data_IF_577224066290
#
_entry.id   IF_577224066290
#
_cell.length_a   1.000
_cell.length_b   1.000
_cell.length_c   1.000
_cell.angle_alpha   90.00
_cell.angle_beta   90.00
_cell.angle_gamma   90.00
#
_symmetry.space_group_name_H-M   'P 1'
#
loop_
_entity.id
_entity.type
_entity.pdbx_description
1 polymer ?
#
# COMPACT_ATOMS: atom_id res chain seq x y z
N UNK A 1 31.78 33.54 -53.49
CA UNK A 1 31.97 32.57 -53.01
C UNK A 1 30.44 32.30 -52.44
N UNK A 2 30.25 30.69 -53.17
CA UNK A 2 29.01 30.36 -52.77
C UNK A 2 28.77 29.65 -51.64
N UNK A 3 27.36 29.97 -51.63
CA UNK A 3 26.10 28.64 -51.29
C UNK A 3 25.27 29.00 -50.96
N UNK A 4 24.30 28.74 -51.66
CA UNK A 4 22.90 28.04 -52.27
C UNK A 4 22.51 27.12 -51.55
N UNK A 5 21.48 26.93 -50.63
CA UNK A 5 20.61 25.68 -50.02
C UNK A 5 19.30 26.46 -49.97
N UNK A 6 18.50 26.47 -51.02
CA UNK A 6 17.55 25.35 -51.23
C UNK A 6 16.22 25.16 -50.33
N UNK A 7 15.14 25.94 -50.21
CA UNK A 7 13.69 25.32 -49.28
C UNK A 7 13.54 24.00 -49.90
N UNK A 8 13.20 22.99 -49.25
CA UNK A 8 12.86 21.80 -49.73
C UNK A 8 11.39 21.70 -48.39
N UNK A 9 10.05 22.19 -49.37
CA UNK A 9 8.54 21.66 -48.65
C UNK A 9 8.72 20.24 -48.83
N UNK A 10 8.22 19.44 -47.61
CA UNK A 10 8.01 18.09 -47.48
C UNK A 10 6.98 18.06 -46.95
N UNK A 11 6.14 16.84 -47.31
CA UNK A 11 4.56 16.39 -46.96
C UNK A 11 4.30 16.09 -46.01
N UNK A 12 3.42 16.18 -45.72
CA UNK A 12 2.63 15.19 -44.87
C UNK A 12 2.82 14.53 -44.05
N UNK A 13 2.42 14.69 -42.75
CA UNK A 13 2.92 13.91 -41.49
C UNK A 13 1.14 13.36 -41.29
N UNK A 14 0.87 11.87 -41.47
CA UNK A 14 -0.79 11.32 -40.94
C UNK A 14 -1.38 11.33 -40.00
N UNK A 15 -2.25 11.84 -39.91
CA UNK A 15 -2.81 11.84 -38.40
C UNK A 15 -2.90 10.28 -37.85
N UNK A 16 -1.92 10.04 -36.74
CA UNK A 16 -1.74 8.47 -36.30
C UNK A 16 -2.76 9.04 -35.45
N UNK A 17 -4.34 8.32 -35.27
CA UNK A 17 -5.23 8.09 -34.49
C UNK A 17 -4.49 7.18 -33.24
N UNK A 18 -3.99 7.54 -31.87
CA UNK A 18 -3.83 7.01 -31.11
C UNK A 18 -4.85 6.63 -30.23
N UNK A 19 -5.15 5.18 -30.12
CA UNK A 19 -5.96 4.66 -29.22
C UNK A 19 -6.50 5.25 -28.01
N UNK A 20 -7.73 5.61 -28.52
CA UNK A 20 -8.07 5.96 -26.60
C UNK A 20 -7.61 4.92 -25.42
N UNK A 21 -6.52 5.29 -24.63
CA UNK A 21 -5.82 4.17 -23.57
C UNK A 21 -6.99 4.70 -22.05
N UNK A 22 -7.56 3.77 -21.46
CA UNK A 22 -8.65 4.21 -20.44
C UNK A 22 -7.61 4.98 -19.48
N UNK A 23 -8.31 6.31 -19.59
CA UNK A 23 -7.63 7.17 -18.68
C UNK A 23 -7.89 6.13 -17.16
N UNK A 24 -6.87 6.03 -16.26
CA UNK A 24 -6.73 4.87 -14.95
C UNK A 24 -7.01 6.34 -13.97
N UNK A 25 -8.18 5.31 -13.15
CA UNK A 25 -8.77 5.92 -12.51
C UNK A 25 -7.98 6.05 -11.04
N UNK A 26 -7.80 7.45 -10.47
CA UNK A 26 -6.74 7.88 -9.45
C UNK A 26 -7.28 7.91 -8.13
N UNK A 27 -6.56 6.51 -7.36
CA UNK A 27 -7.33 6.06 -6.30
C UNK A 27 -7.09 7.45 -4.96
N UNK A 28 -7.40 8.88 -5.94
CA UNK A 28 -7.54 9.64 -4.63
C UNK A 28 -8.98 10.44 -4.16
N UNK A 29 -10.05 9.74 -4.48
CA UNK A 29 -10.98 10.76 -4.87
C UNK A 29 -12.59 9.82 -4.52
N UNK A 30 -12.68 8.33 -3.59
CA UNK A 30 -13.91 8.22 -3.68
C UNK A 30 -13.85 7.75 -1.99
N UNK A 31 -14.99 9.08 -1.27
CA UNK A 31 -15.65 8.47 -0.65
C UNK A 31 -16.09 9.52 1.22
N UNK A 32 -15.53 10.87 0.54
CA UNK A 32 -15.48 11.69 1.26
C UNK A 32 -17.08 12.09 1.99
N UNK A 33 -18.01 11.52 1.58
CA UNK A 33 -19.34 11.40 1.53
C UNK A 33 -19.96 10.77 2.70
N UNK A 34 -19.37 9.35 2.90
CA UNK A 34 -19.49 8.60 3.85
C UNK A 34 -19.76 9.12 5.20
N UNK A 35 -18.60 9.71 5.59
CA UNK A 35 -18.33 10.24 6.91
C UNK A 35 -18.21 11.11 7.25
N UNK A 36 -19.06 12.37 6.56
CA UNK A 36 -19.57 13.64 6.86
C UNK A 36 -21.22 13.49 7.27
N UNK A 37 -22.08 12.49 6.57
CA UNK A 37 -23.41 12.60 7.71
C UNK A 37 -23.02 11.67 8.59
N UNK A 38 -22.21 11.42 9.18
CA UNK A 38 -22.48 10.86 10.66
C UNK A 38 -21.76 11.73 11.69
N UNK A 39 -21.60 12.86 11.26
CA UNK A 39 -21.19 13.89 11.83
C UNK A 39 -22.45 15.00 12.32
N UNK A 40 -22.98 15.50 11.25
CA UNK A 40 -23.83 16.49 11.74
C UNK A 40 -25.51 16.57 12.50
N UNK A 41 -25.37 14.89 13.14
CA UNK A 41 -26.62 14.93 13.89
C UNK A 41 -26.41 15.08 15.69
N UNK A 42 -25.12 15.14 16.27
CA UNK A 42 -24.91 15.89 17.55
C UNK A 42 -25.11 17.40 17.81
N UNK A 43 -26.02 18.08 17.49
CA UNK A 43 -26.29 18.92 18.10
C UNK A 43 -27.90 19.45 18.24
N UNK A 44 -28.75 19.09 19.39
CA UNK A 44 -30.01 19.53 20.14
C UNK A 44 -30.22 19.05 21.42
N UNK A 45 -30.34 19.10 22.65
CA UNK A 45 -31.04 18.92 23.41
C UNK A 45 -30.65 18.96 24.62
N UNK A 46 -30.26 20.10 25.78
CA UNK A 46 -30.01 20.77 26.94
C UNK A 46 -31.93 19.72 27.47
N UNK A 47 -31.60 20.08 29.08
CA UNK A 47 -32.25 20.12 30.54
C UNK A 47 -32.97 18.47 30.70
N UNK A 48 -32.38 18.93 32.23
CA UNK A 48 -32.94 18.30 33.82
C UNK A 48 -32.67 16.57 33.80
N UNK A 49 -32.99 16.56 35.13
CA UNK A 49 -33.44 15.46 36.26
C UNK A 49 -32.67 14.70 37.24
N UNK A 50 -32.14 15.19 37.83
CA UNK A 50 -32.21 14.62 39.38
C UNK A 50 -32.12 13.01 39.63
N UNK A 51 -31.68 12.67 40.73
CA UNK A 51 -31.26 12.09 41.89
C UNK A 51 -30.99 10.89 42.24
N UNK A 52 -30.86 10.41 43.49
CA UNK A 52 -29.96 9.26 44.21
C UNK A 52 -30.25 8.24 44.40
N UNK A 53 -28.84 7.33 44.84
CA UNK A 53 -28.75 6.16 45.40
C UNK A 53 -29.44 4.89 45.03
N UNK A 54 -28.60 3.71 45.07
CA UNK A 54 -28.51 2.55 45.79
C UNK A 54 -28.44 1.24 44.82
N UNK A 55 -28.09 0.44 45.32
CA UNK A 55 -27.83 -1.24 44.70
C UNK A 55 -26.70 -1.64 44.72
N UNK A 56 -26.14 -2.66 45.07
CA UNK A 56 -26.57 -3.51 46.41
C UNK A 56 -26.18 -4.92 45.78
N UNK A 57 -25.07 -5.76 45.83
CA UNK A 57 -24.76 -7.20 46.22
C UNK A 57 -24.95 -8.43 45.45
N UNK A 58 -23.81 -8.96 45.05
CA UNK A 58 -23.79 -10.69 45.38
C UNK A 58 -24.06 -11.61 44.02
N UNK A 59 -23.29 -12.97 44.38
CA UNK A 59 -23.56 -14.05 44.04
C UNK A 59 -23.55 -14.78 43.10
N UNK A 60 -21.62 -15.25 43.02
CA UNK A 60 -21.32 -16.61 44.02
C UNK A 60 -21.60 -17.87 42.60
N UNK A 61 -20.69 -18.64 41.84
CA UNK A 61 -20.02 -19.59 42.31
C UNK A 61 -21.26 -20.64 41.75
N UNK A 62 -20.33 -21.68 40.71
CA UNK A 62 -19.74 -22.98 40.64
C UNK A 62 -19.28 -24.01 39.59
N UNK A 63 -17.95 -24.04 40.09
CA UNK A 63 -17.28 -25.32 39.15
C UNK A 63 -17.73 -26.42 38.29
N UNK A 64 -17.35 -26.79 37.69
CA UNK A 64 -17.32 -28.60 37.37
C UNK A 64 -15.70 -29.05 36.27
N UNK A 65 -14.74 -29.39 36.90
CA UNK A 65 -13.83 -30.28 36.44
C UNK A 65 -14.03 -31.59 36.18
N UNK A 66 -13.21 -32.41 35.20
CA UNK A 66 -12.49 -33.47 35.61
C UNK A 66 -12.90 -34.46 33.84
N UNK A 67 -11.45 -34.71 32.79
CA UNK A 67 -10.81 -35.93 33.03
C UNK A 67 -11.50 -37.33 33.07
N UNK A 68 -10.58 -37.83 32.33
CA UNK A 68 -9.01 -38.31 31.85
C UNK A 68 -8.90 -39.96 30.88
N UNK A 69 -7.53 -40.16 30.78
CA UNK A 69 -7.18 -41.34 29.99
C UNK A 69 -7.43 -42.20 28.69
N UNK A 70 -6.58 -42.57 28.08
CA UNK A 70 -5.27 -43.29 28.00
C UNK A 70 -5.74 -44.90 27.66
N UNK A 71 -5.24 -45.74 27.15
CA UNK A 71 -4.03 -46.14 26.35
C UNK A 71 -4.12 -47.57 25.69
N UNK A 72 -3.20 -48.01 24.53
CA UNK A 72 -2.37 -49.23 24.38
C UNK A 72 -3.27 -49.76 23.19
N UNK A 73 -3.21 -50.70 22.20
CA UNK A 73 -1.79 -51.67 21.61
C UNK A 73 -1.91 -52.21 21.07
N UNK A 74 -0.97 -52.48 20.05
CA UNK A 74 -0.73 -54.21 19.41
C UNK A 74 -0.07 -54.05 17.85
N UNK A 75 1.09 -54.70 17.53
CA UNK A 75 1.91 -54.67 16.39
C UNK A 75 1.94 -56.02 15.46
N UNK A 76 2.78 -55.94 14.35
CA UNK A 76 3.11 -57.01 13.44
C UNK A 76 2.38 -56.79 11.99
N UNK A 77 3.31 -56.72 10.81
CA UNK A 77 4.13 -57.78 10.60
C UNK A 77 5.16 -57.03 9.03
N UNK A 78 5.84 -57.19 8.76
CA UNK A 78 6.90 -57.01 7.52
C UNK A 78 6.65 -57.67 6.32
N UNK A 79 6.42 -57.27 5.50
CA UNK A 79 6.82 -58.18 4.05
C UNK A 79 6.67 -56.93 2.82
N UNK A 80 7.89 -56.90 2.20
CA UNK A 80 8.18 -55.92 0.58
C UNK A 80 7.40 -56.46 -0.20
N UNK A 81 6.80 -55.78 -0.61
CA UNK A 81 5.89 -56.22 -2.33
C UNK A 81 6.58 -55.11 -2.75
N UNK A 82 7.32 -55.61 -4.17
CA UNK A 82 7.89 -54.63 -5.24
C UNK A 82 6.67 -54.88 -6.24
N UNK A 83 6.08 -53.98 -6.30
CA UNK A 83 5.02 -53.86 -7.08
C UNK A 83 5.75 -52.65 -8.37
N UNK A 84 5.70 -53.15 -9.32
CA UNK A 84 6.34 -52.31 -10.45
C UNK A 84 5.15 -51.67 -11.70
N UNK A 85 5.02 -50.51 -11.00
CA UNK A 85 4.18 -49.75 -11.52
C UNK A 85 4.52 -49.07 -12.94
N UNK A 86 4.96 -49.84 -14.00
CA UNK A 86 5.12 -49.07 -15.55
C UNK A 86 3.81 -47.82 -15.64
N UNK A 87 4.02 -46.98 -15.33
CA UNK A 87 2.53 -45.47 -15.89
C UNK A 87 3.53 -44.29 -15.82
N UNK A 88 3.70 -43.80 -16.85
CA UNK A 88 4.06 -42.49 -17.07
C UNK A 88 4.15 -41.41 -16.14
N UNK A 89 5.80 -41.30 -15.77
CA UNK A 89 5.73 -39.34 -14.85
C UNK A 89 4.93 -38.81 -15.99
N UNK A 90 4.35 -37.99 -15.26
CA UNK A 90 3.44 -37.02 -15.97
C UNK A 90 4.66 -35.78 -15.13
N UNK A 91 5.69 -35.46 -16.20
CA UNK A 91 6.09 -34.38 -15.75
C UNK A 91 5.51 -33.13 -15.89
N UNK A 92 4.67 -32.81 -14.67
CA UNK A 92 4.01 -31.58 -14.63
C UNK A 92 4.97 -30.55 -14.90
N UNK A 93 5.66 -30.00 -16.54
CA UNK A 93 6.13 -28.99 -16.64
C UNK A 93 5.86 -27.68 -15.58
N UNK A 94 7.22 -27.31 -15.11
CA UNK A 94 7.44 -26.63 -14.09
C UNK A 94 7.06 -25.31 -14.84
N UNK A 95 5.96 -25.03 -13.99
CA UNK A 95 5.17 -23.59 -14.99
C UNK A 95 5.88 -22.69 -13.90
N UNK A 96 6.96 -21.83 -14.84
CA UNK A 96 7.75 -21.17 -13.97
C UNK A 96 6.90 -19.59 -13.78
N UNK A 97 6.47 -19.70 -12.53
CA UNK A 97 6.12 -18.17 -11.90
C UNK A 97 7.02 -17.52 -11.97
N UNK A 98 7.48 -16.63 -12.52
CA UNK A 98 8.25 -15.35 -12.71
C UNK A 98 7.72 -14.81 -11.49
N UNK A 99 8.10 -13.86 -10.44
CA UNK A 99 7.63 -13.47 -9.41
C UNK A 99 7.72 -11.91 -9.55
N UNK A 100 6.57 -11.06 -9.75
CA UNK A 100 6.08 -9.90 -10.00
C UNK A 100 7.39 -9.08 -9.70
N UNK A 101 7.72 -7.86 -10.53
CA UNK A 101 8.83 -7.13 -10.80
C UNK A 101 8.47 -5.55 -9.94
N UNK A 102 8.91 -5.57 -8.67
CA UNK A 102 8.60 -4.16 -8.21
C UNK A 102 9.59 -3.25 -7.97
N UNK A 103 9.72 -1.77 -9.29
CA UNK A 103 11.27 -1.14 -8.71
C UNK A 103 10.94 0.20 -7.85
N UNK A 104 11.28 0.16 -6.71
CA UNK A 104 11.36 1.46 -6.08
C UNK A 104 12.40 2.62 -7.16
N UNK A 105 12.21 3.90 -6.92
CA UNK A 105 12.88 4.83 -7.39
C UNK A 105 12.82 6.08 -6.61
N UNK A 106 13.80 6.17 -6.15
CA UNK A 106 14.24 6.85 -5.19
C UNK A 106 14.38 8.33 -5.43
N UNK A 107 13.17 9.16 -5.20
CA UNK A 107 13.75 10.75 -5.62
C UNK A 107 13.86 11.62 -4.78
N UNK A 108 15.21 12.58 -4.79
CA UNK A 108 15.81 13.48 -3.83
C UNK A 108 16.83 12.39 -3.20
N UNK A 109 17.30 13.34 -2.11
CA UNK A 109 17.95 12.92 -0.77
C UNK A 109 17.33 11.71 -0.16
N UNK A 110 17.23 10.73 -0.01
CA UNK A 110 16.32 9.80 0.83
C UNK A 110 17.34 8.65 1.36
N UNK A 111 16.78 8.54 2.52
CA UNK A 111 17.79 7.89 3.64
C UNK A 111 17.64 6.24 3.22
N UNK A 112 18.83 5.40 3.41
CA UNK A 112 19.08 4.15 3.20
C UNK A 112 18.13 3.49 4.06
N UNK A 113 17.85 3.91 4.81
CA UNK A 113 16.31 2.89 5.86
C UNK A 113 15.44 2.88 5.43
N UNK A 114 15.16 4.32 4.66
CA UNK A 114 13.40 4.14 3.77
C UNK A 114 13.43 3.32 3.17
N UNK A 115 14.65 2.69 1.94
CA UNK A 115 14.81 2.44 0.94
C UNK A 115 14.54 0.52 1.65
N UNK A 116 15.35 0.35 2.57
CA UNK A 116 15.17 -0.70 2.73
C UNK A 116 13.65 -1.23 4.05
N UNK A 117 13.51 -0.53 4.31
CA UNK A 117 11.89 -0.45 4.51
C UNK A 117 10.91 -1.09 3.45
N UNK A 118 11.22 0.34 2.53
CA UNK A 118 10.15 -0.26 1.75
C UNK A 118 10.24 -1.57 0.99
N UNK A 119 11.45 -1.85 0.82
CA UNK A 119 12.15 -3.19 0.29
C UNK A 119 11.17 -4.31 1.00
N UNK A 120 11.20 -4.42 2.46
CA UNK A 120 10.63 -5.23 3.10
C UNK A 120 9.57 -5.19 2.95
N UNK A 121 8.89 -4.43 3.34
CA UNK A 121 7.17 -4.18 3.51
C UNK A 121 6.77 -4.77 2.25
N UNK A 122 7.64 -4.47 1.26
CA UNK A 122 6.79 -5.35 -0.53
C UNK A 122 7.29 -6.87 -0.96
N UNK A 123 8.29 -7.29 -0.03
CA UNK A 123 8.59 -8.82 0.03
C UNK A 123 7.76 -9.08 0.72
N UNK A 124 7.78 -8.95 1.62
CA UNK A 124 7.12 -9.36 2.61
C UNK A 124 5.21 -9.45 2.98
N UNK A 125 4.40 -8.53 2.29
CA UNK A 125 3.32 -8.54 1.69
C UNK A 125 2.83 -9.16 0.36
N UNK A 126 3.85 -8.93 -0.38
CA UNK A 126 3.39 -9.48 -2.26
C UNK A 126 4.48 -10.33 -2.81
N UNK A 127 5.28 -11.13 -1.65
CA UNK A 127 6.22 -12.15 -2.13
C UNK A 127 7.11 -11.60 -3.42
N UNK A 128 6.75 -10.73 -3.32
CA UNK A 128 7.67 -9.81 -5.16
C UNK A 128 8.98 -9.75 -5.09
N UNK A 129 9.90 -9.71 -6.21
CA UNK A 129 11.30 -9.18 -6.58
C UNK A 129 10.80 -7.72 -6.48
N UNK A 130 11.98 -7.30 -5.87
CA UNK A 130 11.97 -5.71 -5.52
C UNK A 130 13.79 -5.25 -6.14
N UNK A 131 13.95 -4.10 -6.92
CA UNK A 131 14.60 -3.19 -7.55
C UNK A 131 15.00 -1.80 -7.24
N UNK A 132 15.65 -1.57 -6.65
CA UNK A 132 15.81 -0.32 -6.35
C UNK A 132 16.48 0.68 -7.31
N UNK A 133 16.38 1.13 -7.78
CA UNK A 133 16.87 2.41 -8.75
C UNK A 133 17.87 3.28 -7.82
N UNK A 134 18.97 3.66 -8.75
CA UNK A 134 19.89 5.29 -8.38
C UNK A 134 19.12 6.29 -8.24
N UNK A 135 19.42 7.19 -6.95
CA UNK A 135 18.06 8.39 -6.74
C UNK A 135 18.25 9.13 -8.04
N UNK A 136 16.88 9.81 -8.08
CA UNK A 136 16.50 10.47 -9.00
C UNK A 136 16.34 12.21 -8.59
N UNK A 137 16.60 13.41 -9.34
CA UNK A 137 16.64 14.35 -9.03
C UNK A 137 14.68 14.97 -9.11
N UNK A 138 14.88 15.34 -8.24
CA UNK A 138 13.08 16.10 -8.08
C UNK A 138 12.62 16.30 -9.62
N UNK A 139 11.43 15.95 -9.91
CA UNK A 139 10.87 16.71 -11.19
C UNK A 139 10.90 18.21 -11.51
N UNK A 140 10.89 18.49 -12.32
CA UNK A 140 11.49 20.02 -13.11
C UNK A 140 9.23 20.57 -12.88
N UNK A 141 9.38 21.44 -12.30
CA UNK A 141 8.37 22.26 -12.34
C UNK A 141 6.82 21.53 -11.47
N UNK A 142 7.34 20.47 -10.78
CA UNK A 142 6.26 19.91 -9.53
C UNK A 142 6.40 20.76 -8.48
N UNK A 143 6.95 21.82 -8.31
CA UNK A 143 7.08 22.76 -6.93
C UNK A 143 5.91 23.39 -7.39
N UNK A 144 5.13 23.76 -6.35
CA UNK A 144 4.03 25.12 -5.95
C UNK A 144 4.75 25.85 -5.07
N UNK A 145 4.73 26.77 -5.56
CA UNK A 145 5.58 28.10 -4.51
C UNK A 145 4.02 28.68 -3.38
N UNK A 146 3.40 28.22 -4.17
CA UNK A 146 2.12 28.61 -2.94
C UNK A 146 1.70 27.81 -1.67
N UNK A 147 2.17 26.46 -2.03
CA UNK A 147 1.59 25.46 -0.92
C UNK A 147 3.05 25.45 -0.38
N UNK A 148 4.61 25.67 -0.78
CA UNK A 148 5.74 24.63 -0.16
C UNK A 148 5.54 23.44 -0.53
N UNK A 149 4.70 22.58 -1.80
CA UNK A 149 4.33 21.59 -1.70
C UNK A 149 4.76 21.52 -3.33
N UNK A 150 5.03 19.91 -3.52
CA UNK A 150 5.38 19.21 -4.78
C UNK A 150 3.73 18.41 -5.25
N UNK A 151 3.37 18.24 -6.75
CA UNK A 151 2.48 17.58 -7.41
C UNK A 151 2.94 16.31 -7.12
N UNK A 152 2.21 15.14 -6.51
CA UNK A 152 2.06 13.86 -6.71
C UNK A 152 2.43 13.42 -7.99
N UNK A 153 1.66 13.54 -8.96
CA UNK A 153 1.25 12.90 -10.22
C UNK A 153 2.73 13.30 -11.44
N UNK A 154 3.76 14.14 -11.35
CA UNK A 154 4.53 14.61 -11.47
C UNK A 154 5.64 13.57 -11.05
N UNK A 155 5.34 12.81 -10.03
CA UNK A 155 6.40 11.91 -8.98
C UNK A 155 6.13 10.18 -10.25
N UNK A 156 4.74 9.95 -9.86
CA UNK A 156 4.23 8.93 -10.33
C UNK A 156 4.88 8.88 -11.63
N UNK A 157 4.61 9.84 -12.90
CA UNK A 157 5.36 9.92 -14.10
C UNK A 157 6.50 9.51 -14.26
N UNK A 158 7.64 10.14 -13.23
CA UNK A 158 8.20 10.17 -13.66
C UNK A 158 8.69 8.52 -13.17
N UNK A 159 8.34 7.96 -11.85
CA UNK A 159 8.24 6.34 -11.69
C UNK A 159 7.95 5.60 -12.82
N UNK A 160 6.87 5.61 -13.38
CA UNK A 160 6.77 5.24 -14.83
C UNK A 160 7.48 5.07 -15.71
N UNK A 161 8.36 6.02 -16.17
CA UNK A 161 9.14 6.40 -17.43
C UNK A 161 10.73 5.59 -16.56
N UNK A 162 11.19 5.85 -15.69
CA UNK A 162 11.98 5.14 -15.01
C UNK A 162 12.20 3.47 -14.73
N UNK A 163 11.42 3.41 -14.11
CA UNK A 163 11.22 1.88 -14.15
C UNK A 163 10.68 1.02 -14.66
N UNK A 164 11.08 0.15 -14.62
CA UNK A 164 10.81 -1.30 -15.33
C UNK A 164 10.61 -2.40 -15.36
N UNK A 165 9.97 -2.69 -14.32
CA UNK A 165 8.95 -3.38 -13.55
C UNK A 165 7.71 -3.24 -13.71
N UNK A 166 7.03 -4.48 -13.76
CA UNK A 166 5.76 -4.04 -13.87
C UNK A 166 4.88 -3.12 -12.92
N UNK A 167 5.29 -2.65 -11.89
CA UNK A 167 5.22 -1.39 -11.03
C UNK A 167 6.44 -0.88 -10.39
N UNK A 168 6.24 0.39 -10.20
CA UNK A 168 7.73 1.08 -10.09
C UNK A 168 6.43 2.25 -8.87
N UNK A 169 7.41 2.45 -8.05
CA UNK A 169 7.32 3.31 -6.63
C UNK A 169 8.14 4.65 -6.42
N UNK A 170 7.65 5.84 -6.50
CA UNK A 170 8.54 6.89 -6.44
C UNK A 170 8.76 6.85 -4.92
N UNK A 171 9.68 7.35 -4.28
CA UNK A 171 10.08 7.18 -2.63
C UNK A 171 10.71 8.53 -2.84
N UNK A 172 9.95 9.62 -1.89
CA UNK A 172 11.01 10.81 -1.67
C UNK A 172 10.49 11.54 -0.23
N UNK A 173 11.20 12.43 -0.01
CA UNK A 173 11.01 13.29 1.47
C UNK A 173 10.45 14.52 1.55
N UNK A 174 10.14 14.74 0.29
CA UNK A 174 9.50 15.93 -0.25
C UNK A 174 7.95 16.00 0.18
N UNK A 175 7.45 16.78 0.38
CA UNK A 175 6.25 17.37 0.97
C UNK A 175 4.93 17.22 -0.25
N UNK A 176 3.93 16.16 -0.29
CA UNK A 176 3.27 16.13 -1.45
C UNK A 176 1.79 16.62 -1.75
N UNK A 177 1.05 17.07 -2.39
CA UNK A 177 -0.40 17.34 -2.46
C UNK A 177 -0.81 16.70 -3.73
N UNK A 178 -1.79 16.55 -4.30
CA UNK A 178 -3.00 16.39 -4.99
C UNK A 178 -4.01 17.09 -5.18
N UNK A 179 -4.33 17.78 -6.57
CA UNK A 179 -5.60 18.76 -6.46
C UNK A 179 -5.79 19.54 -5.07
N UNK A 180 -7.06 19.27 -4.43
CA UNK A 180 -7.06 20.33 -3.50
C UNK A 180 -6.88 19.72 -2.33
N UNK A 181 -6.42 18.68 -1.75
CA UNK A 181 -6.12 17.85 -0.89
C UNK A 181 -5.01 18.69 -0.32
N UNK A 182 -4.78 18.88 1.17
CA UNK A 182 -4.03 19.67 1.88
C UNK A 182 -2.32 19.16 2.00
N UNK A 183 -2.53 17.61 1.75
CA UNK A 183 -1.27 16.84 1.33
C UNK A 183 -1.68 15.39 1.22
N UNK A 184 -0.74 14.48 0.43
CA UNK A 184 -1.01 13.33 0.60
C UNK A 184 0.19 12.71 1.62
N UNK A 185 0.12 11.10 1.81
CA UNK A 185 1.14 10.50 2.06
C UNK A 185 1.86 9.26 0.75
N UNK A 186 0.85 9.15 -0.18
CA UNK A 186 1.42 8.53 -1.34
C UNK A 186 0.03 9.11 -2.43
N UNK A 187 0.33 8.43 -3.37
CA UNK A 187 -0.72 8.51 -4.67
C UNK A 187 -0.36 7.44 -5.70
N UNK A 188 -1.15 6.91 -6.15
CA UNK A 188 -1.23 5.70 -7.31
C UNK A 188 -2.44 5.99 -8.12
N UNK A 189 -2.60 5.46 -9.21
CA UNK A 189 -3.36 5.30 -10.38
C UNK A 189 -3.72 3.69 -10.36
N UNK A 190 -5.43 3.86 -9.93
CA UNK A 190 -5.93 2.21 -9.87
C UNK A 190 -5.30 1.57 -11.02
N UNK A 191 -5.14 0.56 -10.69
CA UNK A 191 -4.39 -0.59 -11.78
C UNK A 191 -3.13 -0.23 -12.57
N UNK A 192 -2.78 0.72 -12.59
CA UNK A 192 -1.50 1.84 -13.25
C UNK A 192 -0.06 1.22 -12.99
N UNK A 193 0.97 1.54 -13.21
CA UNK A 193 2.06 1.00 -12.97
C UNK A 193 3.24 1.78 -12.34
N UNK A 194 2.56 2.43 -12.04
CA UNK A 194 2.53 4.21 -11.06
C UNK A 194 2.64 4.25 -9.58
N UNK A 195 3.35 4.73 -8.95
CA UNK A 195 2.71 5.08 -7.57
C UNK A 195 3.99 5.83 -7.12
N UNK A 196 3.30 6.95 -5.85
CA UNK A 196 4.32 7.79 -5.31
C UNK A 196 4.34 7.57 -3.84
N UNK A 197 5.21 7.62 -3.24
CA UNK A 197 5.32 7.61 -1.47
C UNK A 197 6.14 8.85 -0.71
N UNK A 198 5.39 9.60 -0.08
CA UNK A 198 6.42 11.05 0.81
C UNK A 198 6.51 10.67 2.12
N UNK A 199 7.77 10.49 2.67
CA UNK A 199 8.18 10.22 3.94
C UNK A 199 7.86 11.47 4.71
N UNK A 200 7.62 12.70 4.04
CA UNK A 200 7.96 14.19 4.99
C UNK A 200 6.76 13.84 6.02
N UNK A 201 5.39 13.55 5.91
CA UNK A 201 4.42 13.80 7.17
C UNK A 201 4.69 12.12 8.08
N UNK A 202 5.57 11.13 7.49
CA UNK A 202 5.27 9.89 8.18
C UNK A 202 6.34 10.09 9.40
N UNK A 203 7.28 11.15 9.69
CA UNK A 203 7.96 11.25 10.86
C UNK A 203 7.00 12.21 11.53
N UNK A 204 5.95 12.47 11.63
CA UNK A 204 5.33 13.83 12.43
C UNK A 204 5.00 12.70 13.73
N UNK A 205 4.71 12.91 14.93
CA UNK A 205 4.30 12.38 16.37
C UNK A 205 2.69 11.59 15.87
N UNK A 206 2.24 10.90 16.57
CA UNK A 206 1.02 11.03 16.38
C UNK A 206 0.10 11.60 17.17
N UNK A 207 -0.65 12.93 17.46
CA UNK A 207 -0.80 13.09 18.32
C UNK A 207 -0.66 13.74 19.65
N UNK A 208 0.94 14.66 19.94
CA UNK A 208 1.51 14.87 21.20
C UNK A 208 1.57 14.22 22.35
N UNK A 209 1.68 12.92 22.04
CA UNK A 209 1.66 11.81 23.23
C UNK A 209 3.04 11.43 22.74
N UNK A 210 3.94 10.88 23.76
CA UNK A 210 4.84 9.87 23.80
C UNK A 210 4.59 8.53 23.81
N UNK A 211 4.62 8.20 22.22
CA UNK A 211 4.67 6.62 22.18
C UNK A 211 5.88 5.61 22.74
N UNK A 212 6.18 4.66 23.59
CA UNK A 212 7.14 4.02 24.37
C UNK A 212 7.95 3.39 23.11
N UNK A 213 6.97 2.90 22.06
CA UNK A 213 7.70 2.59 20.88
C UNK A 213 8.63 3.61 20.22
N UNK A 214 10.17 3.30 19.75
CA UNK A 214 11.19 3.83 19.14
C UNK A 214 10.85 4.78 17.95
N UNK A 215 10.17 6.06 18.02
CA UNK A 215 10.41 6.72 16.89
C UNK A 215 10.58 6.52 15.70
N UNK A 216 12.20 5.84 15.49
CA UNK A 216 12.52 4.89 14.42
C UNK A 216 11.52 3.91 13.60
N UNK A 217 10.80 3.12 14.68
CA UNK A 217 10.62 1.86 14.23
C UNK A 217 9.06 1.90 14.19
N UNK A 218 8.41 3.28 14.48
CA UNK A 218 7.08 3.83 14.46
C UNK A 218 7.08 4.32 12.71
N UNK A 219 7.93 5.68 12.60
CA UNK A 219 8.38 5.70 11.07
C UNK A 219 8.68 4.79 10.28
N UNK A 220 9.71 3.83 10.51
CA UNK A 220 9.77 2.63 10.05
C UNK A 220 8.65 1.58 9.52
N UNK A 221 8.06 1.66 9.96
CA UNK A 221 6.69 0.76 10.43
C UNK A 221 5.21 1.72 9.29
N UNK A 222 5.27 3.04 9.50
CA UNK A 222 4.74 3.74 8.53
C UNK A 222 4.91 3.60 6.78
N UNK A 223 6.54 3.37 6.81
CA UNK A 223 6.93 4.11 5.70
C UNK A 223 6.56 2.14 4.87
N UNK A 224 6.42 1.19 5.38
CA UNK A 224 6.23 0.03 5.10
C UNK A 224 4.35 -0.11 4.66
N UNK A 225 4.10 0.30 5.33
CA UNK A 225 2.39 0.57 5.66
C UNK A 225 1.59 1.57 4.32
N UNK A 226 2.35 2.36 4.15
CA UNK A 226 2.08 3.19 3.19
C UNK A 226 2.74 2.83 1.73
N UNK A 227 3.56 2.59 1.32
CA UNK A 227 4.27 1.98 0.20
C UNK A 227 3.89 0.32 -0.40
N UNK A 228 3.10 -0.39 1.04
CA UNK A 228 2.11 -1.52 0.83
C UNK A 228 0.99 -1.14 0.01
N UNK A 229 0.49 0.05 0.95
CA UNK A 229 -1.19 0.75 0.22
C UNK A 229 -0.85 0.87 -1.21
N UNK A 230 0.18 1.74 -1.47
CA UNK A 230 0.25 2.73 -3.13
C UNK A 230 0.38 1.38 -3.69
N UNK A 231 1.50 0.37 -3.74
CA UNK A 231 1.44 -1.05 -4.84
C UNK A 231 -0.37 -1.35 -4.58
N UNK A 232 -0.51 -2.04 -3.52
CA UNK A 232 -2.09 -2.66 -3.46
C UNK A 232 -3.20 -1.44 -4.59
N UNK A 233 -3.17 -0.15 -4.87
CA UNK A 233 -3.82 0.39 -5.40
C UNK A 233 -3.34 -0.01 -6.99
N UNK A 234 -2.24 0.03 -6.76
CA UNK A 234 -1.37 -0.51 -8.30
C UNK A 234 -1.53 -1.76 -9.30
N UNK A 235 -2.41 -2.51 -7.81
CA UNK A 235 -2.37 -3.50 -8.10
C UNK A 235 -4.36 -4.12 -8.23
N UNK A 236 -5.19 -2.88 -8.50
CA UNK A 236 -6.00 -3.00 -8.59
C UNK A 236 -6.98 -2.89 -7.36
N UNK A 237 -6.78 -2.82 -6.17
CA UNK A 237 -7.14 -2.55 -4.69
C UNK A 237 -7.75 -1.35 -4.65
N UNK A 238 -9.20 -1.03 -4.33
CA UNK A 238 -9.61 0.29 -4.04
C UNK A 238 -9.53 -0.18 -2.04
N UNK A 239 -9.73 1.66 -1.76
CA UNK A 239 -9.82 1.43 -0.29
C UNK A 239 -10.47 0.63 0.67
N UNK A 240 -9.76 -0.43 0.91
CA UNK A 240 -10.77 -1.07 2.20
C UNK A 240 -11.90 -0.14 3.93
N UNK A 241 -13.00 -1.22 4.05
CA UNK A 241 -13.13 -0.40 5.14
C UNK A 241 -13.01 -1.10 6.15
N UNK A 242 -12.24 -2.28 5.84
CA UNK A 242 -11.43 -2.96 7.41
C UNK A 242 -10.07 -2.16 7.85
N UNK A 243 -10.68 -1.53 9.11
CA UNK A 243 -9.39 -0.60 9.63
C UNK A 243 -8.19 -1.20 10.04
N UNK A 244 -8.08 -2.65 9.93
CA UNK A 244 -6.90 -2.97 10.02
C UNK A 244 -6.50 -3.45 8.91
N UNK A 245 -6.65 -3.66 7.83
CA UNK A 245 -6.38 -3.50 6.19
C UNK A 245 -5.14 -2.78 5.96
N UNK A 246 -4.00 -2.41 5.59
CA UNK A 246 -3.34 -1.65 5.29
C UNK A 246 -3.46 -1.08 3.78
N UNK A 247 -4.90 -1.86 3.41
CA UNK A 247 -6.37 -0.86 2.07
C UNK A 247 -6.82 0.25 2.96
N UNK A 248 -6.82 0.16 4.31
CA UNK A 248 -7.78 1.16 4.78
C UNK A 248 -7.38 2.97 4.97
N UNK A 249 -7.74 3.94 4.05
CA UNK A 249 -7.49 5.39 3.75
C UNK A 249 -7.10 5.35 5.09
N UNK A 250 -6.10 6.36 5.02
CA UNK A 250 -5.54 6.93 6.08
C UNK A 250 -5.07 8.48 6.13
N UNK A 251 -6.02 9.64 6.37
CA UNK A 251 -5.85 10.81 6.27
C UNK A 251 -4.48 11.36 7.15
N UNK A 252 -4.31 11.05 8.57
CA UNK A 252 -3.43 11.09 9.18
C UNK A 252 -2.35 10.11 9.73
N UNK A 253 -1.07 10.33 10.18
CA UNK A 253 -0.37 9.23 10.69
C UNK A 253 -0.78 8.62 11.68
N UNK A 254 -1.79 8.60 12.70
CA UNK A 254 -2.69 8.17 13.62
C UNK A 254 -3.66 7.19 12.83
N UNK A 255 -3.77 7.31 11.62
CA UNK A 255 -5.11 6.02 10.80
C UNK A 255 -3.88 5.49 10.64
N UNK A 256 -2.60 5.73 9.53
CA UNK A 256 -1.47 4.68 9.42
C UNK A 256 -1.55 3.63 10.42
N UNK A 257 -1.31 4.60 11.77
CA UNK A 257 -0.26 3.77 13.02
C UNK A 257 -1.75 2.84 13.26
N UNK A 258 -3.23 3.16 13.40
CA UNK A 258 -3.91 1.97 13.36
C UNK A 258 -4.27 0.95 12.53
N UNK A 259 -3.87 0.94 11.22
CA UNK A 259 -3.88 0.04 10.20
C UNK A 259 -2.42 -1.27 10.43
N UNK A 260 -2.58 -2.40 10.11
CA UNK A 260 -1.74 -3.43 9.50
C UNK A 260 -0.98 -3.06 9.02
N UNK A 261 0.75 -3.40 8.55
CA UNK A 261 1.00 -3.49 7.46
C UNK A 261 0.65 -4.48 6.36
N UNK A 262 -0.08 -5.75 6.88
CA UNK A 262 -0.71 -6.22 6.05
C UNK A 262 -1.91 -6.31 5.35
N UNK A 263 -2.32 -7.23 4.42
CA UNK A 263 -3.85 -7.09 3.43
C UNK A 263 -4.86 -8.13 4.15
N UNK A 264 -6.04 -7.40 4.26
CA UNK A 264 -6.84 -8.36 4.98
C UNK A 264 -7.22 -9.78 3.92
N UNK A 265 -7.91 -11.07 4.16
CA UNK A 265 -8.59 -12.06 3.84
C UNK A 265 -9.11 -11.82 2.70
N UNK A 266 -9.78 -10.52 2.42
CA UNK A 266 -10.15 -10.22 1.17
C UNK A 266 -9.55 -9.69 0.05
N UNK A 267 -8.98 -8.55 0.68
CA UNK A 267 -7.84 -8.07 -0.19
C UNK A 267 -6.99 -9.02 -0.81
N UNK A 268 -6.58 -9.79 0.07
CA UNK A 268 -5.33 -10.84 -1.04
C UNK A 268 -5.67 -12.14 -1.49
N UNK A 269 -6.90 -12.36 -1.47
CA UNK A 269 -7.40 -13.51 -2.68
C UNK A 269 -7.64 -12.43 -3.27
N UNK A 270 -7.73 -10.84 -3.94
CA UNK A 270 -8.08 -10.80 -5.29
C UNK A 270 -6.39 -10.27 -6.07
N UNK A 271 -5.06 -10.31 -5.12
CA UNK A 271 -3.76 -10.08 -5.60
C UNK A 271 -2.58 -11.26 -5.50
N UNK A 272 -2.99 -12.12 -4.70
CA UNK A 272 -2.40 -13.23 -4.26
C UNK A 272 -2.85 -14.07 -4.29
#
# INVERSE_FOLDING_TARGET
>A
MQLRRRVECVDRVGVGVHRSGRIGHVVADELDRRRRLARDDIRRGHVDAGVRERGGDAGATADAHLDDALEAGESFDERVGISVWHGGIFMLGAILVVPMLVDIVPVGDLPAEVKRKASAGLRTVYDCDVTVHKSQPIPDGAFDANRNQYRAEDFIEMASHIGSGEKNIAVTAKDLFYRKRNYVFGLAYLDGNGSVVSTYRLQTSSDGGFSERNPDEIFGDRVRKEIVHEIGHTLGLEHCDNNRCVMNFSPTVREVDVKEETLCGTCQRQVL
#
